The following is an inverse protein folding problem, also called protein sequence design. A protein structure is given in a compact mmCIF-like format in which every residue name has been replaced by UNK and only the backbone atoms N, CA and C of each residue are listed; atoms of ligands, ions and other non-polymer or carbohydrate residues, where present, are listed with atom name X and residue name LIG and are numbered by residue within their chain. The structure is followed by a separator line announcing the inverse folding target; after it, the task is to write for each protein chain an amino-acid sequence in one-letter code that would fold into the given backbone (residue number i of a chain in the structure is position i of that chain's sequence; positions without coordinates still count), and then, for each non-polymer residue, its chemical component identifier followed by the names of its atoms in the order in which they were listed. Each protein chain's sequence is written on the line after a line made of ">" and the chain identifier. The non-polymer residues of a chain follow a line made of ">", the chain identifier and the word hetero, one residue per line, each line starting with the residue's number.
data_IF_251091022463
#
_entry.id   IF_251091022463
#
_cell.length_a   1.000
_cell.length_b   1.000
_cell.length_c   1.000
_cell.angle_alpha   90.00
_cell.angle_beta   90.00
_cell.angle_gamma   90.00
#
_symmetry.space_group_name_H-M   'P 1'
#
loop_
_entity.id
_entity.type
_entity.pdbx_description
1 polymer ?
#
# COMPACT_ATOMS: atom_id res chain seq x y z
N UNK A 1 7.57 -52.23 -40.28
CA UNK A 1 6.51 -52.61 -38.58
C UNK A 1 7.24 -51.94 -38.06
N UNK A 2 6.26 -50.53 -37.89
CA UNK A 2 6.79 -49.44 -36.97
C UNK A 2 6.05 -49.36 -35.88
N UNK A 3 7.20 -49.72 -34.57
CA UNK A 3 6.61 -49.79 -33.42
C UNK A 3 6.53 -48.63 -32.65
N UNK A 4 4.70 -48.00 -33.06
CA UNK A 4 4.53 -47.05 -32.05
C UNK A 4 4.67 -46.86 -30.75
N UNK A 5 5.29 -46.41 -30.17
CA UNK A 5 5.47 -46.00 -28.75
C UNK A 5 4.49 -45.12 -28.23
N UNK A 6 3.53 -45.90 -27.55
CA UNK A 6 2.51 -44.83 -27.28
C UNK A 6 3.00 -44.02 -25.84
N UNK A 7 3.34 -42.54 -26.42
CA UNK A 7 3.77 -41.75 -25.00
C UNK A 7 2.98 -41.75 -24.05
N UNK A 8 2.10 -42.85 -23.16
CA UNK A 8 0.96 -42.59 -22.35
C UNK A 8 2.54 -40.80 -21.36
N UNK A 9 1.62 -40.10 -21.49
CA UNK A 9 1.48 -38.66 -21.03
C UNK A 9 1.15 -39.16 -19.92
N UNK A 10 2.09 -39.33 -19.02
CA UNK A 10 1.02 -39.57 -17.35
C UNK A 10 0.46 -38.03 -17.25
N UNK A 11 -0.67 -37.85 -17.04
CA UNK A 11 -1.54 -36.87 -16.69
C UNK A 11 -0.85 -36.59 -15.67
N UNK A 12 -0.06 -35.04 -15.99
CA UNK A 12 0.73 -34.86 -15.05
C UNK A 12 -1.19 -33.55 -14.65
N UNK A 13 -1.09 -34.03 -13.28
CA UNK A 13 -2.25 -33.34 -12.47
C UNK A 13 -2.54 -32.35 -12.76
N UNK A 14 -3.36 -31.40 -14.28
CA UNK A 14 -3.84 -30.55 -14.33
C UNK A 14 -4.63 -29.96 -12.86
N UNK A 15 -3.68 -29.67 -11.51
CA UNK A 15 -3.96 -28.89 -10.71
C UNK A 15 -4.52 -27.38 -11.40
N UNK A 16 -5.80 -26.66 -11.83
CA UNK A 16 -6.16 -25.54 -12.30
C UNK A 16 -5.21 -24.25 -10.71
N UNK A 17 -4.05 -24.59 -10.86
CA UNK A 17 -3.06 -23.18 -10.70
C UNK A 17 -3.52 -22.16 -11.13
N UNK A 18 -4.92 -21.96 -10.36
CA UNK A 18 -5.58 -20.99 -10.98
C UNK A 18 -5.15 -19.48 -10.49
N UNK A 19 -3.63 -19.42 -11.32
CA UNK A 19 -3.19 -18.18 -11.24
C UNK A 19 -3.05 -16.60 -11.26
N UNK A 20 -3.69 -15.93 -10.94
CA UNK A 20 -4.75 -14.92 -11.15
C UNK A 20 -3.86 -14.36 -12.17
N UNK A 21 -4.41 -14.27 -13.32
CA UNK A 21 -4.07 -13.72 -14.89
C UNK A 21 -4.88 -12.63 -14.78
N UNK A 22 -3.72 -11.48 -15.25
CA UNK A 22 -4.72 -9.91 -15.42
C UNK A 22 -4.74 -8.75 -14.07
N UNK A 23 -6.21 -8.33 -14.23
CA UNK A 23 -6.50 -7.31 -13.09
C UNK A 23 -6.36 -7.81 -11.57
N UNK A 24 -6.88 -9.07 -11.14
CA UNK A 24 -6.67 -9.21 -10.03
C UNK A 24 -5.36 -9.92 -9.12
N UNK A 25 -4.41 -9.93 -10.12
CA UNK A 25 -2.89 -10.10 -9.59
C UNK A 25 -2.55 -8.47 -9.46
N UNK A 26 -2.85 -7.90 -11.12
CA UNK A 26 -2.26 -6.81 -10.95
C UNK A 26 -2.60 -5.44 -9.88
N UNK A 27 -4.09 -5.82 -9.80
CA UNK A 27 -4.65 -4.64 -8.60
C UNK A 27 -4.01 -4.48 -7.13
N UNK A 28 -3.41 -5.34 -6.52
CA UNK A 28 -2.85 -5.04 -5.11
C UNK A 28 -1.46 -4.41 -5.39
N UNK A 29 -0.90 -4.89 -6.71
CA UNK A 29 0.64 -4.19 -7.09
C UNK A 29 0.26 -2.62 -6.98
N UNK A 30 -0.64 -2.64 -8.17
CA UNK A 30 -1.04 -0.88 -7.92
C UNK A 30 -1.74 -0.14 -6.86
N UNK A 31 -2.06 -0.59 -6.00
CA UNK A 31 -2.87 -0.38 -4.92
C UNK A 31 -1.34 0.08 -3.43
N UNK A 32 -0.78 -0.62 -3.51
CA UNK A 32 0.62 -0.85 -2.73
C UNK A 32 1.36 0.31 -3.58
N UNK A 33 1.74 0.70 -4.80
CA UNK A 33 2.51 1.52 -5.16
C UNK A 33 2.05 3.12 -5.22
N UNK A 34 0.41 2.81 -5.53
CA UNK A 34 0.03 4.37 -4.78
C UNK A 34 -0.06 5.29 -3.70
N UNK A 35 0.04 3.90 -2.55
CA UNK A 35 0.45 4.20 -0.94
C UNK A 35 2.28 4.90 -0.98
N UNK A 36 2.75 3.80 -1.66
CA UNK A 36 4.14 4.26 -1.52
C UNK A 36 4.33 5.32 -1.90
N UNK A 37 3.99 5.82 -3.38
CA UNK A 37 4.21 7.09 -4.10
C UNK A 37 3.58 8.17 -3.48
N UNK A 38 2.60 7.88 -2.55
CA UNK A 38 1.94 8.85 -1.75
C UNK A 38 2.50 9.36 -0.29
N UNK A 39 3.28 8.36 -0.01
CA UNK A 39 4.30 8.55 1.53
C UNK A 39 5.52 9.10 1.15
N UNK A 40 6.04 8.90 -0.23
CA UNK A 40 7.24 9.49 -0.77
C UNK A 40 6.73 11.36 -1.13
N UNK A 41 6.06 11.77 -1.68
CA UNK A 41 5.35 13.03 -1.78
C UNK A 41 4.89 13.93 -0.38
N UNK A 42 4.61 12.75 0.95
CA UNK A 42 3.93 13.25 2.23
C UNK A 42 5.45 13.91 2.85
N UNK A 43 6.60 13.11 2.20
CA UNK A 43 7.91 13.25 3.04
C UNK A 43 8.38 14.33 2.41
N UNK A 44 8.43 14.55 0.81
CA UNK A 44 8.78 15.64 0.20
C UNK A 44 8.18 16.92 1.06
N UNK A 45 6.72 16.86 0.86
CA UNK A 45 6.44 18.38 1.74
C UNK A 45 6.19 18.86 2.98
N UNK A 46 7.09 17.40 3.83
CA UNK A 46 7.50 17.54 5.21
C UNK A 46 8.47 17.90 5.25
N UNK A 47 9.74 17.92 4.32
CA UNK A 47 11.05 18.99 4.37
C UNK A 47 10.90 20.11 3.36
N UNK A 48 10.00 19.99 2.61
CA UNK A 48 9.77 21.78 2.37
C UNK A 48 9.08 22.41 2.77
N UNK A 49 7.97 22.09 4.46
CA UNK A 49 7.62 22.99 4.98
C UNK A 49 8.78 23.35 6.15
N UNK A 50 10.05 22.23 6.30
CA UNK A 50 11.35 22.38 7.56
C UNK A 50 11.86 23.61 6.70
N UNK A 51 12.07 23.36 5.17
CA UNK A 51 12.61 24.81 4.43
C UNK A 51 12.04 26.06 4.76
N UNK A 52 11.08 25.71 4.14
CA UNK A 52 10.10 26.99 4.17
C UNK A 52 10.15 28.08 5.87
N UNK A 53 11.04 27.49 6.79
CA UNK A 53 11.10 27.78 8.04
C UNK A 53 9.45 28.39 8.79
N UNK A 54 8.65 27.75 8.21
CA UNK A 54 7.02 27.47 9.03
C UNK A 54 6.95 27.18 10.43
N UNK A 55 8.30 26.15 10.47
CA UNK A 55 8.42 25.04 11.48
C UNK A 55 8.69 25.68 12.66
N UNK A 56 9.79 26.59 12.30
CA UNK A 56 11.02 27.92 13.02
C UNK A 56 9.89 28.78 14.01
N UNK A 57 8.51 29.27 12.74
CA UNK A 57 7.57 29.75 13.61
C UNK A 57 6.22 29.33 14.57
N UNK A 58 6.14 28.15 14.16
CA UNK A 58 5.11 27.32 15.22
C UNK A 58 6.16 26.86 16.89
N UNK A 59 7.79 27.21 16.76
CA UNK A 59 8.50 26.71 17.60
C UNK A 59 8.46 27.86 19.05
N UNK A 60 8.23 29.21 17.88
CA UNK A 60 7.78 30.40 18.88
C UNK A 60 6.60 30.20 19.47
N UNK A 61 6.14 28.81 19.66
CA UNK A 61 4.72 29.12 20.62
C UNK A 61 4.73 27.77 21.19
N UNK A 62 4.59 28.21 22.91
CA UNK A 62 4.71 26.79 24.00
C UNK A 62 4.23 25.60 23.53
N UNK A 63 4.00 25.36 22.62
CA UNK A 63 3.39 24.06 22.00
C UNK A 63 4.77 22.39 21.75
N UNK A 64 4.66 21.68 22.40
CA UNK A 64 5.76 20.82 22.65
C UNK A 64 5.91 20.35 20.97
N UNK A 65 7.29 20.15 20.73
CA UNK A 65 7.18 19.67 19.38
C UNK A 65 7.02 18.15 19.01
N UNK A 66 6.56 17.26 20.29
CA UNK A 66 6.23 16.08 20.23
C UNK A 66 4.58 15.91 19.88
N UNK A 67 3.94 16.82 20.09
CA UNK A 67 2.40 17.35 19.92
C UNK A 67 2.53 17.66 18.12
N UNK A 68 3.38 18.52 17.73
CA UNK A 68 3.08 18.67 16.23
C UNK A 68 3.54 17.44 15.17
N UNK A 69 4.95 16.91 15.73
CA UNK A 69 5.65 15.70 14.93
C UNK A 69 4.14 14.40 15.27
N UNK A 70 3.03 14.52 16.03
CA UNK A 70 2.80 13.06 16.15
C UNK A 70 1.35 13.44 15.66
N UNK A 71 0.84 15.03 15.57
CA UNK A 71 -0.25 15.09 14.96
C UNK A 71 -0.34 15.03 13.02
N UNK A 72 0.88 15.31 12.65
CA UNK A 72 1.67 15.20 11.42
C UNK A 72 1.90 13.75 10.48
N UNK A 73 1.89 12.71 11.76
CA UNK A 73 2.48 11.61 11.64
C UNK A 73 1.03 11.11 11.26
N UNK A 74 0.17 11.16 12.33
CA UNK A 74 -1.39 10.72 12.26
C UNK A 74 -2.11 11.02 10.43
N UNK A 75 -2.40 12.29 10.46
CA UNK A 75 -2.31 12.67 9.06
C UNK A 75 -2.15 12.30 8.06
N UNK A 76 -0.80 11.85 8.03
CA UNK A 76 -0.18 11.25 6.70
C UNK A 76 -0.24 9.61 6.70
N UNK A 77 -0.71 8.96 7.83
CA UNK A 77 -1.33 7.86 8.06
C UNK A 77 -2.65 7.87 7.64
N UNK A 78 -3.90 8.95 8.51
CA UNK A 78 -4.92 8.96 7.98
C UNK A 78 -5.52 9.17 6.44
N UNK A 79 -4.14 9.82 5.82
CA UNK A 79 -4.17 10.35 4.13
C UNK A 79 -4.25 8.90 3.35
N UNK A 80 -3.29 8.27 3.67
CA UNK A 80 -2.63 6.83 3.48
C UNK A 80 -3.62 5.99 3.09
N UNK A 81 -4.15 5.82 4.36
CA UNK A 81 -5.60 4.93 4.73
C UNK A 81 -6.46 5.46 4.27
N UNK A 82 -7.19 6.37 3.83
CA UNK A 82 -8.12 7.02 3.11
C UNK A 82 -7.86 6.51 1.85
N UNK A 83 -6.74 6.83 1.08
CA UNK A 83 -6.27 6.46 -0.31
C UNK A 83 -6.18 5.22 -0.61
N UNK A 84 -5.71 4.41 0.07
CA UNK A 84 -5.75 2.68 0.20
C UNK A 84 -7.39 2.35 0.43
N UNK A 85 -8.16 2.37 1.23
CA UNK A 85 -9.15 2.25 0.93
C UNK A 85 -10.43 2.81 -0.37
N UNK A 86 -10.07 4.03 -0.70
CA UNK A 86 -9.99 4.27 -2.10
C UNK A 86 -10.36 3.67 -3.20
N UNK A 87 -9.01 2.70 -3.01
CA UNK A 87 -8.34 1.62 -4.07
C UNK A 87 -8.86 0.51 -4.07
N UNK A 88 -9.01 -0.14 -2.79
CA UNK A 88 -10.02 -1.20 -2.65
C UNK A 88 -11.39 -1.05 -3.25
N UNK A 89 -12.20 0.22 -2.74
CA UNK A 89 -13.27 0.00 -2.76
C UNK A 89 -13.36 0.02 -4.26
N UNK A 90 -12.88 0.61 -5.03
CA UNK A 90 -12.74 1.12 -6.80
C UNK A 90 -12.22 -0.33 -7.14
N UNK A 91 -11.09 -1.19 -6.63
CA UNK A 91 -10.71 -2.45 -7.21
C UNK A 91 -12.12 -3.37 -7.31
N UNK A 92 -13.18 -3.07 -6.05
CA UNK A 92 -13.66 -4.10 -5.62
C UNK A 92 -15.42 -4.10 -6.46
N UNK A 93 -15.99 -2.70 -6.75
CA UNK A 93 -17.05 -2.03 -7.25
C UNK A 93 -16.51 -2.06 -8.67
N UNK A 94 -15.66 -1.87 -9.15
CA UNK A 94 -15.31 -1.32 -10.52
C UNK A 94 -15.05 -2.90 -11.29
N UNK A 95 -13.96 -3.19 -10.69
CA UNK A 95 -12.72 -3.97 -11.36
C UNK A 95 -13.57 -5.94 -11.16
N UNK A 96 -14.53 -5.47 -11.06
CA UNK A 96 -15.03 -6.90 -9.35
C UNK A 96 -14.03 -8.15 -8.66
N UNK A 97 -13.03 -7.52 -8.35
CA UNK A 97 -11.64 -8.19 -8.18
C UNK A 97 -12.01 -9.05 -6.59
N UNK A 98 -11.86 -10.32 -6.80
CA UNK A 98 -11.92 -11.00 -5.69
C UNK A 98 -10.46 -10.74 -4.48
N UNK A 99 -10.73 -9.64 -3.62
CA UNK A 99 -9.36 -9.48 -2.68
C UNK A 99 -9.26 -10.42 -1.58
N UNK A 100 -10.15 -11.37 -1.47
CA UNK A 100 -10.24 -12.75 -0.88
C UNK A 100 -11.67 -12.89 0.14
N UNK A 101 -12.00 -14.20 0.33
CA UNK A 101 -13.05 -14.23 1.21
C UNK A 101 -13.27 -13.54 2.61
N UNK A 102 -11.90 -12.98 3.16
CA UNK A 102 -12.11 -12.55 4.42
C UNK A 102 -12.10 -10.78 4.69
N UNK A 103 -12.84 -9.95 4.01
CA UNK A 103 -12.72 -8.70 4.42
C UNK A 103 -12.24 -7.99 5.30
N UNK A 104 -12.21 -8.77 6.59
CA UNK A 104 -11.62 -8.49 7.80
C UNK A 104 -9.76 -8.64 7.42
N UNK A 105 -9.77 -9.85 7.23
CA UNK A 105 -7.78 -9.91 6.86
C UNK A 105 -7.28 -8.70 6.04
N UNK A 106 -8.24 -8.27 5.11
CA UNK A 106 -7.71 -7.31 4.11
C UNK A 106 -7.58 -6.58 4.77
N UNK A 107 -8.35 -6.00 5.50
CA UNK A 107 -8.39 -4.77 6.26
C UNK A 107 -7.32 -4.77 7.31
N UNK A 108 -6.87 -5.51 7.79
CA UNK A 108 -5.48 -5.67 9.23
C UNK A 108 -4.75 -5.58 8.34
N UNK A 109 -4.46 -6.14 7.21
CA UNK A 109 -2.96 -5.98 6.26
C UNK A 109 -2.85 -4.81 5.64
N UNK A 110 -3.97 -4.15 5.40
CA UNK A 110 -4.16 -2.89 5.32
C UNK A 110 -3.36 -1.43 6.05
N UNK A 111 -4.20 -1.92 7.23
CA UNK A 111 -3.64 -1.18 8.74
C UNK A 111 -2.07 -1.35 8.76
N UNK A 112 -1.77 -2.39 8.76
CA UNK A 112 -0.15 -3.14 9.17
C UNK A 112 0.69 -2.77 7.93
N UNK A 113 0.34 -2.33 6.39
CA UNK A 113 0.63 -1.70 5.71
C UNK A 113 1.01 -0.12 5.73
N UNK A 114 0.34 0.34 5.40
CA UNK A 114 0.00 1.82 6.15
C UNK A 114 0.76 2.30 7.17
N UNK A 115 0.60 1.58 8.72
CA UNK A 115 1.36 1.87 9.19
C UNK A 115 2.61 2.09 9.18
N UNK A 116 3.26 0.57 8.89
CA UNK A 116 4.79 0.38 7.93
C UNK A 116 5.04 1.46 7.14
N UNK A 117 4.72 1.86 5.99
CA UNK A 117 4.83 2.84 5.06
C UNK A 117 4.51 3.92 5.61
N UNK A 118 3.56 4.65 6.80
CA UNK A 118 3.74 6.03 7.32
C UNK A 118 5.08 6.09 8.43
N UNK A 119 5.71 4.99 9.17
CA UNK A 119 6.82 4.90 9.47
C UNK A 119 7.99 5.20 8.84
N UNK A 120 8.15 4.61 7.40
CA UNK A 120 9.40 4.61 6.43
C UNK A 120 9.51 6.42 6.17
N UNK A 121 8.06 6.54 5.87
CA UNK A 121 8.13 8.17 5.44
C UNK A 121 8.53 9.06 6.31
N UNK A 122 7.96 8.85 7.29
CA UNK A 122 8.35 9.93 8.99
C UNK A 122 9.86 9.72 9.10
N UNK A 123 10.92 8.31 9.08
CA UNK A 123 11.80 8.56 9.16
C UNK A 123 12.51 9.09 7.64
N UNK A 124 12.29 9.19 6.76
CA UNK A 124 12.79 9.72 5.37
C UNK A 124 12.24 11.22 5.22
N UNK A 125 11.55 11.98 5.97
CA UNK A 125 11.19 13.20 6.68
C UNK A 125 12.17 13.78 7.77
N UNK A 126 13.05 12.66 8.63
CA UNK A 126 13.37 13.35 9.42
C UNK A 126 14.82 13.22 9.21
N UNK A 127 15.68 12.48 8.32
CA UNK A 127 17.18 12.20 7.87
C UNK A 127 16.66 13.80 6.72
#
# INVERSE_FOLDING_TARGET
>A
PAIGIEYVVLSVEKREENIPIGVEASSPGFAVMFVMMGVCFAGVAMVQERHNKTLARLLTTPTEKFFIISGKMLGFFLVGFIQFMILILFGQLVLKVNWGNLPLGVLLLVVSYVLSVTGLGTLLSVV
#
